data_IF_249051822574
#
_entry.id   IF_249051822574
#
_cell.length_a   1.000
_cell.length_b   1.000
_cell.length_c   1.000
_cell.angle_alpha   90.00
_cell.angle_beta   90.00
_cell.angle_gamma   90.00
#
_symmetry.space_group_name_H-M   'P 1'
#
loop_
_entity.id
_entity.type
_entity.pdbx_description
1 polymer ?
#
# COMPACT_ATOMS: atom_id res chain seq x y z
N UNK A 1 -0.56 -17.75 8.85
CA UNK A 1 0.72 -17.34 9.51
C UNK A 1 0.75 -15.82 9.55
N UNK A 2 0.05 -15.23 10.35
CA UNK A 2 0.62 -13.61 10.09
C UNK A 2 2.23 -13.53 10.24
N UNK A 3 3.04 -13.20 9.70
CA UNK A 3 4.00 -12.53 9.81
C UNK A 3 4.13 -11.55 10.35
N UNK A 4 4.50 -10.97 11.88
CA UNK A 4 4.73 -9.86 12.46
C UNK A 4 5.76 -8.99 11.64
N UNK A 5 4.79 -8.21 11.25
CA UNK A 5 6.05 -6.89 10.09
C UNK A 5 6.10 -6.35 11.26
N UNK A 6 7.56 -6.53 11.69
CA UNK A 6 8.19 -6.10 12.82
C UNK A 6 8.21 -4.18 12.81
N UNK A 7 7.95 -3.44 13.37
CA UNK A 7 8.05 -2.25 13.57
C UNK A 7 9.14 -1.62 13.21
N UNK A 8 10.38 -2.37 13.24
CA UNK A 8 11.98 -2.54 13.40
C UNK A 8 12.17 -2.02 11.41
N UNK A 9 11.21 -2.63 10.54
CA UNK A 9 11.67 -2.20 8.88
C UNK A 9 11.20 -0.98 8.65
N UNK A 10 9.80 -0.64 9.43
CA UNK A 10 9.42 0.97 9.11
C UNK A 10 10.29 1.85 9.66
N UNK A 11 10.72 1.56 10.94
CA UNK A 11 11.75 2.76 11.52
C UNK A 11 12.79 2.40 11.03
N UNK A 12 13.72 1.24 10.33
CA UNK A 12 14.66 1.21 9.44
C UNK A 12 14.61 2.03 7.81
N UNK A 13 13.76 1.77 7.71
CA UNK A 13 13.25 2.96 5.92
C UNK A 13 13.19 4.08 6.33
N UNK A 14 12.13 4.71 7.62
CA UNK A 14 12.06 6.09 8.05
C UNK A 14 13.79 6.71 8.24
N UNK A 15 14.38 5.91 9.36
CA UNK A 15 16.02 6.77 9.50
C UNK A 15 17.19 6.83 8.13
N UNK A 16 16.74 5.46 6.91
CA UNK A 16 17.26 5.77 5.61
C UNK A 16 16.89 7.22 4.80
N UNK A 17 15.64 7.08 4.83
CA UNK A 17 15.12 8.09 4.18
C UNK A 17 15.41 9.42 4.63
N UNK A 18 15.21 9.98 6.64
CA UNK A 18 15.55 10.86 6.55
C UNK A 18 16.73 11.47 6.93
N UNK A 19 18.09 10.55 6.63
CA UNK A 19 19.30 10.60 6.55
C UNK A 19 19.97 11.81 5.63
N UNK A 20 19.75 11.68 4.79
CA UNK A 20 20.15 12.69 3.68
C UNK A 20 19.51 14.58 3.87
N UNK A 21 18.30 14.23 4.86
CA UNK A 21 17.27 15.05 4.81
C UNK A 21 18.17 16.24 5.84
N UNK A 22 18.68 15.29 7.46
CA UNK A 22 19.41 15.73 7.92
C UNK A 22 20.69 15.88 7.91
N UNK A 23 21.90 15.13 6.42
CA UNK A 23 23.04 15.70 6.24
C UNK A 23 22.97 16.49 5.64
N UNK A 24 21.61 17.33 4.44
CA UNK A 24 21.59 18.37 4.08
C UNK A 24 21.54 19.55 5.15
N UNK A 25 20.58 19.69 6.02
CA UNK A 25 20.23 20.39 7.09
C UNK A 25 21.52 20.75 8.37
N UNK A 26 22.69 19.54 8.84
CA UNK A 26 24.33 19.72 8.79
C UNK A 26 24.68 20.79 8.31
N UNK A 27 24.73 20.06 6.57
CA UNK A 27 26.18 20.64 5.87
C UNK A 27 25.13 22.34 5.68
N UNK A 28 23.93 22.56 6.08
CA UNK A 28 23.26 23.90 5.59
C UNK A 28 23.98 24.60 7.14
N UNK A 29 23.99 24.40 7.92
CA UNK A 29 24.24 24.80 9.40
C UNK A 29 25.98 24.77 9.28
N UNK A 30 26.60 23.62 9.12
CA UNK A 30 28.14 23.71 8.94
C UNK A 30 28.49 24.80 7.82
N UNK A 31 27.86 25.32 6.70
CA UNK A 31 28.70 25.92 5.90
C UNK A 31 27.97 27.45 6.07
N UNK A 32 27.13 27.72 7.20
CA UNK A 32 27.05 29.05 8.20
C UNK A 32 28.48 29.60 8.64
N UNK A 33 29.18 29.52 7.24
CA UNK A 33 30.58 30.65 7.97
C UNK A 33 30.09 31.64 7.58
N UNK A 34 30.19 32.52 9.27
CA UNK A 34 29.88 33.91 9.23
C UNK A 34 30.78 34.70 7.99
N UNK A 35 29.52 35.19 7.26
CA UNK A 35 30.32 36.06 6.40
C UNK A 35 30.62 37.45 7.11
N UNK A 36 31.61 37.92 7.27
CA UNK A 36 31.91 38.84 8.45
C UNK A 36 31.91 40.03 6.65
N UNK A 37 30.67 40.45 6.16
CA UNK A 37 31.44 41.46 5.29
C UNK A 37 32.12 42.75 6.17
N UNK A 38 32.75 43.12 5.14
CA UNK A 38 33.79 44.43 5.43
C UNK A 38 32.89 45.36 5.43
N UNK A 39 32.28 45.99 6.63
CA UNK A 39 31.20 47.27 6.29
C UNK A 39 31.75 48.17 5.36
N UNK A 40 33.02 48.04 4.96
CA UNK A 40 33.71 49.34 4.15
C UNK A 40 33.24 49.44 2.91
N UNK A 41 32.83 48.29 2.28
CA UNK A 41 32.40 48.76 0.61
C UNK A 41 30.94 48.56 0.18
N UNK A 42 30.12 49.18 1.78
CA UNK A 42 28.26 48.62 1.07
C UNK A 42 28.21 50.46 0.72
N UNK A 43 28.45 51.08 -0.06
CA UNK A 43 27.64 52.35 -0.36
C UNK A 43 26.16 52.58 0.00
N UNK A 44 25.86 53.50 1.03
CA UNK A 44 24.27 53.78 1.70
C UNK A 44 23.41 54.02 0.44
N UNK A 45 23.13 52.77 -0.59
CA UNK A 45 21.34 53.14 -0.98
C UNK A 45 20.53 52.68 -0.13
N UNK A 46 19.57 53.81 0.23
CA UNK A 46 18.08 53.57 0.53
C UNK A 46 17.39 52.44 -0.11
N UNK A 47 17.77 51.59 0.41
CA UNK A 47 16.60 50.51 -0.06
C UNK A 47 16.90 49.48 1.31
N UNK A 48 15.92 49.61 1.97
CA UNK A 48 14.99 49.13 2.99
C UNK A 48 15.65 47.66 3.01
N UNK A 49 16.30 47.33 3.67
CA UNK A 49 17.45 46.18 4.58
C UNK A 49 16.07 45.54 5.57
N UNK A 50 15.00 46.38 5.61
CA UNK A 50 14.38 45.29 6.98
C UNK A 50 13.36 43.93 6.12
N UNK A 51 13.45 43.72 5.08
CA UNK A 51 12.80 42.31 4.47
C UNK A 51 13.76 41.89 4.11
N UNK A 52 14.85 41.50 3.62
CA UNK A 52 15.89 40.38 3.38
C UNK A 52 16.30 39.52 4.29
N UNK A 53 16.50 39.99 5.38
CA UNK A 53 16.82 38.88 6.50
C UNK A 53 15.74 38.44 7.19
N UNK A 54 14.75 38.55 7.10
CA UNK A 54 13.58 37.89 7.74
C UNK A 54 13.10 36.34 7.07
N UNK A 55 13.40 36.19 5.54
CA UNK A 55 12.89 35.36 4.35
C UNK A 55 13.64 33.95 4.76
N UNK A 56 14.89 34.37 5.08
CA UNK A 56 15.68 33.40 4.14
C UNK A 56 15.90 32.09 5.39
N UNK A 57 16.04 32.02 6.64
CA UNK A 57 16.01 31.45 7.65
C UNK A 57 14.89 30.69 8.02
N UNK A 58 13.51 31.58 7.58
CA UNK A 58 12.11 30.68 8.14
C UNK A 58 11.86 30.06 6.71
N UNK A 59 12.08 30.15 5.59
CA UNK A 59 12.07 29.38 4.35
C UNK A 59 12.41 28.08 4.56
N UNK A 60 13.96 28.34 5.13
CA UNK A 60 15.07 26.75 5.04
C UNK A 60 14.17 25.80 5.97
N UNK A 61 13.44 26.75 7.32
CA UNK A 61 13.59 25.54 8.14
C UNK A 61 11.72 25.14 7.72
N UNK A 62 11.16 25.79 6.93
CA UNK A 62 9.76 25.34 6.57
C UNK A 62 10.27 24.11 5.01
N UNK A 63 11.37 24.58 4.58
CA UNK A 63 11.22 23.76 3.48
C UNK A 63 12.19 22.01 4.10
N UNK A 64 12.96 22.21 5.35
CA UNK A 64 13.40 21.12 5.87
C UNK A 64 12.73 20.32 6.47
N UNK A 65 11.30 21.08 7.00
CA UNK A 65 10.36 20.03 7.67
C UNK A 65 9.29 19.96 6.97
N UNK A 66 9.10 20.34 5.76
CA UNK A 66 8.36 20.06 4.31
C UNK A 66 8.90 18.25 3.73
N UNK A 67 10.31 18.42 3.55
CA UNK A 67 11.37 17.40 3.22
C UNK A 67 11.09 16.32 4.14
N UNK A 68 11.43 16.37 5.08
CA UNK A 68 11.56 15.16 6.36
C UNK A 68 9.43 14.89 6.83
N UNK A 69 8.36 15.35 6.61
CA UNK A 69 7.09 15.36 6.36
C UNK A 69 7.07 14.15 4.87
N UNK A 70 7.40 14.83 3.88
CA UNK A 70 7.37 13.60 2.61
C UNK A 70 7.99 12.71 2.88
N UNK A 71 9.16 12.44 3.45
CA UNK A 71 10.33 11.54 3.60
C UNK A 71 9.29 10.76 4.53
N UNK A 72 8.78 11.15 5.46
CA UNK A 72 7.80 10.41 6.21
C UNK A 72 6.36 9.74 5.42
N UNK A 73 6.18 10.46 4.41
CA UNK A 73 4.94 9.76 3.54
C UNK A 73 5.06 8.43 2.68
N UNK A 74 6.56 8.80 2.41
CA UNK A 74 7.24 8.04 1.17
C UNK A 74 7.16 6.81 2.22
N UNK A 75 8.18 6.82 3.30
CA UNK A 75 8.42 5.62 4.49
C UNK A 75 7.07 5.46 4.68
N UNK A 76 6.08 5.86 5.10
CA UNK A 76 4.59 5.11 5.30
C UNK A 76 4.01 4.49 4.02
N UNK A 77 4.35 4.92 2.90
CA UNK A 77 3.72 3.87 1.79
C UNK A 77 4.46 2.87 1.40
N UNK A 78 6.14 2.70 2.00
CA UNK A 78 6.65 1.85 1.18
C UNK A 78 6.62 0.67 2.06
N UNK A 79 6.42 1.12 3.98
CA UNK A 79 5.97 0.47 4.47
C UNK A 79 4.92 -0.44 4.68
N UNK A 80 3.60 -0.09 4.02
CA UNK A 80 2.51 -0.36 3.37
C UNK A 80 1.40 0.10 4.43
N UNK A 81 1.69 1.65 4.73
CA UNK A 81 0.32 1.98 5.21
C UNK A 81 -0.17 3.16 4.40
N UNK A 82 -1.59 3.57 4.74
CA UNK A 82 -2.07 2.57 5.37
C UNK A 82 -2.55 0.93 4.75
N UNK A 83 -2.77 0.19 5.58
CA UNK A 83 -2.37 -1.27 4.45
C UNK A 83 -3.46 -1.43 3.81
N UNK A 84 -3.59 -2.28 2.49
CA UNK A 84 -4.17 -2.37 1.59
C UNK A 84 -5.26 -3.01 1.87
N UNK A 85 -6.67 -1.90 1.81
CA UNK A 85 -8.09 -1.98 2.15
C UNK A 85 -8.18 -3.70 2.08
N UNK A 86 -8.62 -4.66 3.17
CA UNK A 86 -8.68 -5.94 3.05
C UNK A 86 -9.46 -6.07 1.32
N UNK A 87 -8.79 -6.24 0.42
CA UNK A 87 -9.45 -6.52 -0.87
C UNK A 87 -10.60 -7.68 -0.62
N UNK A 88 -11.59 -7.28 -1.07
CA UNK A 88 -13.24 -8.23 -0.80
C UNK A 88 -12.78 -9.33 -1.93
N UNK A 89 -11.73 -10.44 -2.22
CA UNK A 89 -11.56 -11.21 -3.18
C UNK A 89 -13.01 -11.33 -3.29
N UNK A 90 -12.92 -11.88 -4.87
CA UNK A 90 -14.07 -12.29 -5.42
C UNK A 90 -13.17 -13.71 -5.74
N UNK A 91 -14.33 -14.90 -6.01
CA UNK A 91 -13.27 -16.29 -6.97
C UNK A 91 -15.00 -16.50 -7.56
N UNK A 92 -14.77 -17.10 -8.83
CA UNK A 92 -15.28 -17.42 -9.65
C UNK A 92 -15.02 -18.90 -10.21
N UNK A 93 -15.78 -19.45 -9.85
CA UNK A 93 -16.13 -20.76 -10.04
C UNK A 93 -16.49 -21.23 -11.44
N UNK A 94 -15.89 -21.48 -12.42
CA UNK A 94 -16.52 -21.89 -13.79
C UNK A 94 -17.17 -23.38 -13.90
N UNK A 95 -18.00 -23.64 -14.11
CA UNK A 95 -18.82 -24.78 -13.90
C UNK A 95 -19.08 -25.31 -15.28
N UNK A 96 -18.44 -25.21 -16.64
CA UNK A 96 -18.73 -25.14 -17.81
C UNK A 96 -18.81 -26.67 -18.01
N UNK A 97 -19.06 -27.10 -19.06
CA UNK A 97 -18.98 -28.66 -19.38
C UNK A 97 -17.66 -29.17 -19.60
N UNK A 98 -17.13 -28.06 -19.61
CA UNK A 98 -14.84 -28.93 -19.93
C UNK A 98 -14.97 -29.28 -18.58
N UNK A 99 -15.28 -28.56 -17.24
CA UNK A 99 -14.53 -28.45 -16.20
C UNK A 99 -15.24 -29.80 -15.51
N UNK A 100 -16.07 -30.53 -16.38
CA UNK A 100 -16.48 -32.25 -15.67
C UNK A 100 -15.85 -33.00 -16.81
N UNK A 101 -14.93 -33.01 -17.08
CA UNK A 101 -14.10 -33.91 -18.12
C UNK A 101 -13.28 -34.46 -16.95
N UNK A 102 -12.59 -36.27 -16.91
CA UNK A 102 -12.16 -37.09 -16.17
C UNK A 102 -12.95 -37.64 -15.21
N UNK A 103 -12.89 -38.21 -14.76
CA UNK A 103 -13.22 -38.97 -13.31
C UNK A 103 -13.56 -38.14 -12.10
N UNK A 104 -14.66 -38.39 -11.28
CA UNK A 104 -15.26 -38.13 -10.07
C UNK A 104 -14.08 -38.30 -8.89
N UNK A 105 -13.62 -37.04 -9.02
CA UNK A 105 -12.73 -37.19 -7.45
C UNK A 105 -11.39 -36.05 -7.94
N UNK A 106 -11.06 -36.09 -9.20
CA UNK A 106 -9.74 -35.76 -10.28
C UNK A 106 -10.20 -35.03 -11.52
N UNK A 107 -11.56 -34.30 -11.35
CA UNK A 107 -11.72 -33.10 -12.51
C UNK A 107 -11.52 -32.23 -12.21
N UNK A 108 -11.40 -31.40 -13.00
CA UNK A 108 -10.89 -29.45 -12.77
C UNK A 108 -12.09 -29.07 -11.92
N UNK A 109 -13.23 -29.42 -11.90
CA UNK A 109 -13.79 -29.01 -10.99
C UNK A 109 -14.09 -28.99 -9.66
N UNK A 110 -13.98 -30.59 -9.27
CA UNK A 110 -13.89 -31.21 -8.40
C UNK A 110 -12.77 -30.50 -7.02
N UNK A 111 -11.14 -30.46 -7.83
CA UNK A 111 -10.10 -29.88 -7.68
C UNK A 111 -10.19 -28.63 -7.20
N UNK A 112 -11.16 -27.49 -8.16
CA UNK A 112 -11.45 -26.23 -7.65
C UNK A 112 -12.04 -26.32 -6.82
N UNK A 113 -12.90 -26.91 -6.40
CA UNK A 113 -13.95 -26.98 -5.54
C UNK A 113 -13.08 -27.39 -3.66
N UNK A 114 -12.22 -28.48 -4.34
CA UNK A 114 -11.45 -28.73 -2.75
C UNK A 114 -10.62 -27.35 -2.77
N UNK A 115 -9.95 -26.64 -3.57
CA UNK A 115 -9.35 -25.75 -3.22
C UNK A 115 -9.64 -24.80 -2.63
N UNK A 116 -10.87 -23.97 -3.30
CA UNK A 116 -11.92 -23.13 -2.68
C UNK A 116 -12.39 -22.92 -1.77
N UNK A 117 -12.62 -24.96 -0.95
CA UNK A 117 -13.04 -25.07 0.52
C UNK A 117 -11.96 -25.31 1.68
N UNK A 118 -11.13 -25.73 0.94
CA UNK A 118 -9.68 -26.30 2.24
C UNK A 118 -8.98 -25.13 2.44
N UNK A 119 -8.52 -23.70 1.18
CA UNK A 119 -7.27 -22.73 1.05
C UNK A 119 -7.95 -21.76 2.12
N UNK A 120 -7.19 -21.40 3.00
CA UNK A 120 -7.08 -20.75 3.64
C UNK A 120 -7.40 -19.07 3.67
N UNK A 121 -6.62 -18.88 2.26
CA UNK A 121 -6.84 -17.47 1.72
C UNK A 121 -8.29 -17.01 1.35
N UNK A 122 -9.00 -18.05 1.21
CA UNK A 122 -10.36 -18.09 0.26
C UNK A 122 -11.61 -18.33 1.42
N UNK A 123 -11.45 -18.41 2.67
CA UNK A 123 -12.72 -18.51 3.40
C UNK A 123 -13.28 -16.92 3.61
N UNK A 124 -12.60 -15.52 3.59
CA UNK A 124 -13.51 -14.57 3.09
C UNK A 124 -13.96 -14.05 1.90
N UNK A 125 -13.87 -14.86 0.92
CA UNK A 125 -13.97 -14.71 -0.28
C UNK A 125 -15.38 -14.72 -1.06
N UNK A 126 -15.96 -13.69 -1.39
CA UNK A 126 -17.13 -13.65 -2.19
C UNK A 126 -17.12 -14.57 -3.26
N UNK A 127 -17.94 -15.47 -2.73
CA UNK A 127 -17.71 -16.93 -3.94
C UNK A 127 -19.20 -16.85 -4.96
N UNK A 128 -18.53 -16.82 -5.89
CA UNK A 128 -19.75 -16.80 -7.34
C UNK A 128 -19.98 -18.05 -7.92
N UNK A 129 -20.86 -18.63 -8.81
CA UNK A 129 -20.39 -19.49 -9.84
C UNK A 129 -20.88 -19.58 -11.34
N UNK A 130 -20.20 -19.60 -12.05
CA UNK A 130 -20.20 -18.92 -13.58
C UNK A 130 -20.82 -20.38 -14.19
N UNK A 131 -21.84 -20.31 -14.42
CA UNK A 131 -22.83 -21.04 -15.09
C UNK A 131 -23.18 -21.24 -16.83
N UNK A 132 -24.41 -22.05 -17.74
CA UNK A 132 -24.97 -21.44 -18.63
C UNK A 132 -26.16 -21.77 -18.72
N UNK A 133 -26.65 -20.64 -18.97
CA UNK A 133 -28.45 -20.57 -19.13
C UNK A 133 -29.07 -21.24 -20.21
N UNK A 134 -28.83 -23.00 -20.45
CA UNK A 134 -29.60 -23.33 -21.63
C UNK A 134 -30.75 -22.50 -22.16
N UNK A 135 -31.81 -21.91 -21.52
CA UNK A 135 -32.42 -21.32 -22.14
C UNK A 135 -32.92 -20.10 -22.32
N UNK A 136 -32.18 -19.28 -22.27
CA UNK A 136 -31.46 -17.87 -22.39
C UNK A 136 -30.23 -17.55 -23.22
N UNK A 137 -29.58 -18.84 -23.48
CA UNK A 137 -28.47 -19.31 -24.04
C UNK A 137 -27.16 -17.79 -23.87
N UNK A 138 -26.84 -18.11 -22.50
CA UNK A 138 -26.16 -16.88 -21.76
C UNK A 138 -25.63 -17.37 -20.60
N UNK A 139 -24.44 -16.93 -20.30
CA UNK A 139 -23.48 -17.15 -19.33
C UNK A 139 -24.20 -16.72 -18.07
N UNK A 140 -24.67 -17.12 -16.73
CA UNK A 140 -24.96 -16.79 -15.69
C UNK A 140 -23.69 -16.89 -14.22
N UNK A 141 -23.90 -15.89 -13.57
CA UNK A 141 -23.55 -15.35 -12.16
C UNK A 141 -24.04 -15.78 -11.09
N UNK A 142 -24.10 -16.82 -10.64
CA UNK A 142 -24.96 -17.01 -9.08
C UNK A 142 -24.33 -16.43 -7.78
N UNK A 143 -24.31 -16.10 -7.01
CA UNK A 143 -24.06 -16.57 -5.72
C UNK A 143 -24.02 -17.53 -5.23
N UNK A 144 -23.02 -17.92 -4.62
CA UNK A 144 -22.17 -19.28 -4.44
C UNK A 144 -22.58 -19.72 -2.61
N UNK A 145 -23.01 -18.73 -2.20
CA UNK A 145 -22.54 -18.91 -0.54
C UNK A 145 -23.26 -19.84 0.11
N UNK A 146 -24.82 -20.09 -0.39
CA UNK A 146 -25.45 -21.71 -0.62
C UNK A 146 -25.09 -22.69 -0.62
N UNK A 147 -24.06 -22.98 -1.39
CA UNK A 147 -23.52 -23.72 -1.76
C UNK A 147 -22.23 -24.31 -0.25
N UNK A 148 -21.75 -22.97 -0.12
CA UNK A 148 -20.54 -23.15 0.91
C UNK A 148 -21.28 -23.59 2.30
N UNK A 149 -22.50 -22.74 2.59
CA UNK A 149 -23.53 -23.05 3.86
C UNK A 149 -23.58 -24.21 3.67
N UNK A 150 -23.99 -24.85 2.71
CA UNK A 150 -24.79 -26.79 2.60
C UNK A 150 -23.73 -27.29 2.74
N UNK A 151 -22.45 -26.93 2.04
CA UNK A 151 -21.04 -27.77 2.50
C UNK A 151 -20.46 -27.37 3.41
N UNK A 152 -20.64 -27.24 4.21
CA UNK A 152 -20.25 -26.62 5.57
C UNK A 152 -21.16 -27.77 6.93
N UNK A 153 -22.05 -27.72 6.07
CA UNK A 153 -23.09 -28.74 6.86
C UNK A 153 -22.69 -29.82 7.23
N UNK A 154 -22.44 -30.41 6.11
CA UNK A 154 -22.57 -32.10 5.71
C UNK A 154 -21.68 -32.26 6.50
N UNK A 155 -20.19 -31.83 6.96
CA UNK A 155 -18.83 -31.95 7.56
C UNK A 155 -18.85 -32.06 9.08
N UNK A 156 -19.99 -31.11 9.70
CA UNK A 156 -20.37 -31.39 10.96
C UNK A 156 -21.14 -32.89 11.38
N UNK A 157 -21.40 -33.67 10.32
CA UNK A 157 -22.16 -34.81 10.85
C UNK A 157 -21.31 -36.25 10.27
#
# INVERSE_FOLDING_TARGET
MAESFMPMDALAWAAGLLTPVLVLMFVALRLRRRVRYPHALLNRSDRTVRADFLPRSLRLYYDSVLDAVAALVVALAIAGFPPPAASRTAVVLDCSRSMLSGERGDRALDKAAAFLFTGPDLADAKFFLLGYDMDAHKPTLSDGRRLREASASAIEL
#
